data_IF_053302696347
#
_entry.id   IF_053302696347
#
_cell.length_a   1.000
_cell.length_b   1.000
_cell.length_c   1.000
_cell.angle_alpha   90.00
_cell.angle_beta   90.00
_cell.angle_gamma   90.00
#
_symmetry.space_group_name_H-M   'P 1'
#
loop_
_entity.id
_entity.type
_entity.pdbx_description
1 polymer ?
#
# COMPACT_ATOMS: atom_id res chain seq x y z
N UNK A 1 6.82 -4.09 26.08
CA UNK A 1 7.04 -2.75 25.74
C UNK A 1 7.14 -3.07 23.95
N UNK A 2 7.93 -3.56 23.33
CA UNK A 2 7.82 -3.61 21.67
C UNK A 2 6.69 -4.34 20.95
N UNK A 3 6.63 -5.05 21.42
CA UNK A 3 5.29 -5.87 20.82
C UNK A 3 4.18 -5.18 21.11
N UNK A 4 3.40 -4.07 22.11
CA UNK A 4 3.00 -3.59 21.80
C UNK A 4 2.63 -2.45 21.57
N UNK A 5 3.94 -1.71 21.25
CA UNK A 5 3.78 -0.31 20.36
C UNK A 5 3.90 -0.57 18.82
N UNK A 6 4.45 -2.07 18.89
CA UNK A 6 4.18 -2.99 17.68
C UNK A 6 2.93 -3.11 17.13
N UNK A 7 2.18 -3.64 17.80
CA UNK A 7 0.90 -3.67 17.77
C UNK A 7 -0.03 -2.31 18.09
N UNK A 8 0.36 -1.59 18.41
CA UNK A 8 -0.58 -0.17 18.29
C UNK A 8 -0.17 0.38 16.76
N UNK A 9 0.66 0.78 16.68
CA UNK A 9 1.37 1.20 15.31
C UNK A 9 0.87 0.68 14.29
N UNK A 10 0.56 -0.97 14.19
CA UNK A 10 -0.18 -1.74 13.30
C UNK A 10 -1.50 -1.71 13.21
N UNK A 11 -2.53 -1.70 14.11
CA UNK A 11 -3.85 -1.69 14.53
C UNK A 11 -4.58 -0.54 14.55
N UNK A 12 -3.82 1.08 14.90
CA UNK A 12 -4.42 1.57 15.37
C UNK A 12 -5.04 2.22 14.26
N UNK A 13 -6.55 2.80 14.27
CA UNK A 13 -7.13 3.31 13.44
C UNK A 13 -7.10 4.78 13.30
N UNK A 14 -6.63 5.48 14.14
CA UNK A 14 -6.19 7.28 14.34
C UNK A 14 -5.43 7.79 15.30
N UNK A 15 -5.17 8.65 15.58
CA UNK A 15 -4.50 9.10 16.92
C UNK A 15 -4.78 8.07 18.30
N UNK A 16 -3.34 7.95 18.89
CA UNK A 16 -3.79 6.78 20.01
C UNK A 16 -4.06 7.69 21.08
N UNK A 17 -5.40 7.15 21.48
CA UNK A 17 -5.78 7.66 23.39
C UNK A 17 -4.98 6.74 24.15
N UNK A 18 -4.63 7.39 25.41
CA UNK A 18 -3.74 6.84 26.41
C UNK A 18 -5.03 6.46 27.43
N UNK A 19 -6.12 6.70 27.14
CA UNK A 19 -7.57 6.60 28.05
C UNK A 19 -7.06 6.77 30.00
N UNK A 20 -6.34 7.84 29.93
CA UNK A 20 -5.75 8.00 31.58
C UNK A 20 -4.89 7.42 31.77
N UNK A 21 -3.93 6.06 31.36
CA UNK A 21 -2.57 5.55 31.35
C UNK A 21 -1.93 6.25 31.45
N UNK A 22 -0.98 6.43 32.41
CA UNK A 22 0.36 7.26 32.85
C UNK A 22 1.32 6.37 31.57
N UNK A 23 0.97 6.92 30.21
CA UNK A 23 1.90 6.29 29.05
C UNK A 23 2.64 7.95 29.01
N UNK A 24 4.07 7.93 28.66
CA UNK A 24 4.50 9.67 28.47
C UNK A 24 4.45 9.51 26.90
N UNK A 25 4.06 10.83 26.81
CA UNK A 25 3.32 11.39 25.27
C UNK A 25 4.00 11.37 24.29
N UNK A 26 5.68 11.54 24.72
CA UNK A 26 6.09 11.05 23.66
C UNK A 26 6.70 9.58 23.12
N UNK A 27 5.94 8.88 23.73
CA UNK A 27 5.60 7.17 23.36
C UNK A 27 4.73 7.46 22.36
N UNK A 28 3.55 8.11 22.61
CA UNK A 28 2.29 8.45 21.90
C UNK A 28 2.58 8.95 20.50
N UNK A 29 3.26 9.88 20.68
CA UNK A 29 3.49 11.10 19.87
C UNK A 29 4.33 10.08 18.47
N UNK A 30 5.32 9.37 19.30
CA UNK A 30 6.23 8.37 18.05
C UNK A 30 5.77 6.97 17.44
N UNK A 31 4.65 6.55 18.30
CA UNK A 31 3.90 5.54 17.72
C UNK A 31 2.74 6.06 16.83
N UNK A 32 2.51 7.58 16.82
CA UNK A 32 1.34 7.88 16.18
C UNK A 32 2.11 8.12 14.98
N UNK A 33 3.08 9.17 14.72
CA UNK A 33 4.49 9.77 13.40
C UNK A 33 4.48 8.19 13.02
N UNK A 34 5.11 7.31 13.33
CA UNK A 34 5.61 6.07 12.24
C UNK A 34 4.55 5.51 11.97
N UNK A 35 3.14 5.40 12.54
CA UNK A 35 2.01 4.96 11.54
C UNK A 35 1.55 5.87 10.35
N UNK A 36 1.74 7.28 10.71
CA UNK A 36 1.55 8.33 9.81
C UNK A 36 2.59 7.94 8.67
N UNK A 37 3.78 7.90 8.83
CA UNK A 37 5.10 7.99 7.53
C UNK A 37 4.79 6.78 7.06
N UNK A 38 4.09 5.23 7.40
CA UNK A 38 4.27 4.18 7.28
C UNK A 38 2.87 4.21 5.98
N UNK A 39 2.09 4.88 6.70
CA UNK A 39 0.50 4.63 5.92
C UNK A 39 0.99 5.54 4.51
N UNK A 40 1.60 6.64 5.18
CA UNK A 40 1.58 7.75 4.06
C UNK A 40 2.95 7.34 2.69
N UNK A 41 3.75 6.15 3.00
CA UNK A 41 4.90 5.68 2.50
C UNK A 41 3.93 4.53 0.77
N UNK A 42 3.38 3.81 1.62
CA UNK A 42 2.52 2.94 0.38
C UNK A 42 1.03 3.72 -0.09
N UNK A 43 0.68 4.59 0.21
CA UNK A 43 -0.28 5.43 -0.60
C UNK A 43 0.59 6.12 -1.69
N UNK A 44 2.06 6.92 -1.01
CA UNK A 44 2.47 7.76 -2.45
C UNK A 44 3.21 6.71 -3.28
N UNK A 45 4.30 5.69 -2.88
CA UNK A 45 4.24 4.58 -3.73
C UNK A 45 2.90 4.13 -4.89
N UNK A 46 2.32 3.97 -3.96
CA UNK A 46 0.87 3.30 -5.38
C UNK A 46 0.14 4.56 -6.16
N UNK A 47 0.04 5.78 -5.85
CA UNK A 47 0.19 6.93 -6.68
C UNK A 47 1.79 7.06 -7.64
N UNK A 48 2.43 7.06 -7.11
CA UNK A 48 3.93 7.04 -8.00
C UNK A 48 3.93 5.81 -9.24
N UNK A 49 3.21 4.69 -8.48
CA UNK A 49 3.26 3.44 -9.61
C UNK A 49 2.07 3.90 -10.95
N UNK A 50 0.66 4.65 -10.58
CA UNK A 50 0.32 5.11 -11.85
C UNK A 50 0.92 6.15 -12.40
N UNK A 51 1.99 7.08 -11.84
CA UNK A 51 2.57 8.23 -12.85
C UNK A 51 3.53 7.26 -13.53
N UNK A 52 3.78 6.15 -13.18
CA UNK A 52 4.86 5.54 -13.80
C UNK A 52 4.66 4.47 -14.80
N UNK A 53 3.17 4.21 -14.92
CA UNK A 53 2.18 3.95 -16.37
C UNK A 53 1.79 4.84 -17.12
N UNK A 54 1.09 6.25 -16.47
CA UNK A 54 0.69 7.11 -17.01
C UNK A 54 1.92 8.07 -18.08
N UNK A 55 3.19 8.04 -17.47
CA UNK A 55 4.82 7.95 -17.97
C UNK A 55 5.39 6.86 -19.18
N UNK A 56 4.86 5.84 -18.77
CA UNK A 56 5.31 4.60 -19.68
C UNK A 56 6.49 3.71 -19.07
N UNK A 57 7.01 4.34 -18.41
CA UNK A 57 8.42 3.78 -17.96
C UNK A 57 8.27 2.48 -17.35
N UNK A 58 7.18 1.76 -17.45
CA UNK A 58 7.00 0.55 -17.39
C UNK A 58 6.81 -0.26 -18.67
N UNK A 59 8.12 -1.01 -19.09
CA UNK A 59 8.48 -1.31 -20.62
C UNK A 59 8.00 -2.23 -21.19
N UNK A 60 6.32 -2.21 -20.87
CA UNK A 60 5.87 -3.91 -21.22
C UNK A 60 5.27 -3.58 -22.73
N UNK A 61 4.51 -2.72 -22.92
CA UNK A 61 3.81 -2.24 -24.17
C UNK A 61 2.35 -1.04 -23.79
N UNK A 62 2.37 -0.42 -24.67
CA UNK A 62 1.03 0.70 -24.62
C UNK A 62 -0.10 -0.08 -24.01
N UNK A 63 -0.48 -1.05 -25.09
CA UNK A 63 -1.69 -2.01 -23.83
C UNK A 63 -1.63 -2.13 -22.34
N UNK A 64 -0.48 -3.21 -22.18
CA UNK A 64 -0.21 -3.58 -20.92
C UNK A 64 -0.07 -2.02 -20.11
N UNK A 65 0.84 -1.39 -20.16
CA UNK A 65 0.57 0.36 -19.01
C UNK A 65 -0.67 0.74 -19.24
N UNK A 66 -2.08 0.83 -20.13
CA UNK A 66 -2.84 1.26 -19.84
C UNK A 66 -4.03 0.22 -19.10
N UNK A 67 -4.29 -0.96 -19.57
CA UNK A 67 -4.64 -2.01 -19.15
C UNK A 67 -4.08 -2.08 -17.42
N UNK A 68 -3.23 -2.33 -16.86
CA UNK A 68 -2.75 -2.16 -15.60
C UNK A 68 -2.90 -0.43 -14.66
N UNK A 69 -2.91 0.31 -15.63
CA UNK A 69 -2.86 1.83 -14.90
C UNK A 69 -4.58 1.42 -14.92
N UNK A 70 -5.49 1.15 -15.62
CA UNK A 70 -7.13 1.29 -15.49
C UNK A 70 -7.22 0.51 -14.46
N UNK A 71 -6.62 -0.67 -14.19
CA UNK A 71 -6.97 -1.99 -13.19
C UNK A 71 -6.15 -1.23 -11.27
N UNK A 72 -5.37 -0.82 -11.74
CA UNK A 72 -4.62 -0.06 -10.42
C UNK A 72 -5.42 0.86 -9.87
N UNK A 73 -6.03 2.07 -10.56
CA UNK A 73 -6.91 3.09 -10.66
C UNK A 73 -8.46 2.65 -9.54
N UNK A 74 -8.99 1.54 -10.47
CA UNK A 74 -9.90 1.07 -9.94
C UNK A 74 -10.31 0.34 -8.65
N UNK A 75 -9.08 -0.20 -8.45
CA UNK A 75 -8.59 -1.15 -7.39
C UNK A 75 -8.44 0.14 -5.97
N UNK A 76 -7.47 0.72 -6.64
CA UNK A 76 -7.31 1.94 -5.31
C UNK A 76 -8.47 2.56 -5.16
N UNK A 77 -9.66 3.04 -5.90
CA UNK A 77 -10.64 3.65 -5.75
C UNK A 77 -11.67 2.80 -4.98
N UNK A 78 -12.01 1.55 -5.54
CA UNK A 78 -12.79 0.57 -4.63
C UNK A 78 -12.21 0.56 -3.34
N UNK A 79 -11.21 0.84 -2.83
CA UNK A 79 -10.81 0.65 -1.70
C UNK A 79 -10.53 2.48 -0.52
N UNK A 80 -10.82 3.47 -1.57
CA UNK A 80 -11.05 4.26 -0.94
C UNK A 80 -9.48 4.36 -0.68
N UNK A 81 -8.21 4.31 -1.58
CA UNK A 81 -7.14 4.75 -1.51
C UNK A 81 -6.50 5.86 -2.38
N UNK A 82 -7.70 6.31 -3.45
CA UNK A 82 -7.61 6.89 -4.25
C UNK A 82 -8.30 8.42 -4.71
N UNK A 83 -9.00 8.72 -4.40
CA UNK A 83 -10.22 9.79 -4.32
C UNK A 83 -11.09 10.09 -3.90
N UNK A 84 -11.16 10.71 -2.49
CA UNK A 84 -10.08 11.81 -2.47
C UNK A 84 -9.35 11.96 -1.80
N UNK A 85 -7.88 12.04 -2.11
CA UNK A 85 -6.50 11.42 -1.23
C UNK A 85 -6.64 11.62 0.01
N UNK A 86 -6.57 10.42 0.46
CA UNK A 86 -6.07 10.32 2.20
C UNK A 86 -5.93 11.17 2.83
N UNK A 87 -6.53 12.07 4.06
CA UNK A 87 -5.85 13.10 4.92
C UNK A 87 -5.22 12.46 5.55
N UNK A 88 -4.67 13.53 6.28
CA UNK A 88 -3.27 13.29 7.54
C UNK A 88 -4.84 13.53 8.40
N UNK A 89 -5.15 12.80 9.83
CA UNK A 89 -4.42 11.57 10.18
C UNK A 89 -4.67 10.31 9.76
N UNK A 90 -5.50 10.17 8.76
CA UNK A 90 -5.66 8.65 8.26
C UNK A 90 -7.03 8.04 8.93
N UNK A 91 -8.03 8.97 9.51
CA UNK A 91 -8.82 8.37 10.33
C UNK A 91 -9.47 6.85 9.29
N UNK A 92 -9.58 6.21 10.02
CA UNK A 92 -10.22 4.38 9.86
C UNK A 92 -9.58 3.61 9.31
N UNK A 93 -8.07 4.26 8.64
CA UNK A 93 -7.01 3.41 8.43
C UNK A 93 -6.30 3.44 9.42
N UNK A 94 -6.08 1.53 9.62
CA UNK A 94 -4.68 1.09 9.97
C UNK A 94 -3.79 0.47 8.87
N UNK A 95 -2.45 0.72 9.47
CA UNK A 95 -1.46 0.03 8.71
C UNK A 95 -1.68 -1.10 8.19
N UNK A 96 -2.12 -1.98 9.32
CA UNK A 96 -2.21 -3.46 8.77
C UNK A 96 -3.68 -3.59 7.58
N UNK A 97 -4.39 -2.84 8.02
CA UNK A 97 -5.70 -2.80 7.04
C UNK A 97 -5.19 -2.19 5.60
N UNK A 98 -4.40 -1.36 5.68
CA UNK A 98 -4.00 -0.41 4.23
C UNK A 98 -2.58 -1.58 3.55
N UNK A 99 -2.27 -2.48 4.21
CA UNK A 99 -1.34 -3.20 3.78
C UNK A 99 -2.53 -4.58 2.99
N UNK A 100 -3.00 -4.83 3.75
CA UNK A 100 -3.81 -5.85 3.39
C UNK A 100 -4.76 -5.91 2.12
N UNK A 101 -5.28 -4.68 1.84
CA UNK A 101 -6.26 -3.99 1.21
C UNK A 101 -5.38 -3.54 -0.26
N UNK A 102 -4.11 -3.46 -0.11
CA UNK A 102 -2.97 -3.30 -1.21
C UNK A 102 -2.59 -4.60 -2.01
N UNK A 103 -2.10 -5.52 -0.70
CA UNK A 103 -1.99 -6.62 -1.09
C UNK A 103 -3.12 -7.64 -2.02
N UNK A 104 -4.16 -7.44 -1.60
CA UNK A 104 -5.40 -7.79 -1.98
C UNK A 104 -5.84 -6.52 -3.61
N UNK A 105 -5.19 -6.48 -4.02
CA UNK A 105 -5.32 -5.73 -5.21
C UNK A 105 -5.17 -6.83 -6.47
N UNK A 106 -6.00 -6.76 -7.49
CA UNK A 106 -6.54 -7.44 -8.31
C UNK A 106 -5.80 -7.12 -9.65
N UNK A 107 -4.67 -8.09 -10.14
CA UNK A 107 -4.15 -8.02 -11.46
C UNK A 107 -5.23 -8.15 -12.96
N UNK A 108 -5.15 -7.66 -13.44
CA UNK A 108 -6.35 -7.88 -14.71
C UNK A 108 -5.99 -9.05 -15.58
N UNK A 109 -7.03 -9.48 -16.11
CA UNK A 109 -6.62 -10.89 -16.83
C UNK A 109 -7.02 -10.84 -18.41
N UNK A 110 -5.95 -10.72 -18.97
CA UNK A 110 -5.95 -10.42 -20.45
C UNK A 110 -6.36 -12.10 -21.19
N UNK A 111 -7.11 -11.93 -21.65
CA UNK A 111 -7.47 -13.28 -22.60
C UNK A 111 -7.59 -13.38 -24.67
N UNK A 112 -6.36 -13.39 -25.26
CA UNK A 112 -6.15 -13.60 -26.20
C UNK A 112 -6.50 -15.15 -26.39
N UNK A 113 -7.62 -15.46 -26.62
CA UNK A 113 -8.25 -16.34 -27.35
C UNK A 113 -8.40 -15.88 -28.78
N UNK A 114 -7.84 -15.98 -29.95
CA UNK A 114 -8.24 -16.09 -30.95
C UNK A 114 -7.58 -17.82 -31.51
N UNK A 115 -8.63 -18.37 -31.80
CA UNK A 115 -8.33 -20.07 -32.06
C UNK A 115 -8.72 -19.67 -33.61
N UNK A 116 -8.37 -18.78 -34.60
CA UNK A 116 -8.66 -18.50 -35.87
C UNK A 116 -7.44 -19.47 -36.31
N UNK A 117 -7.94 -20.17 -37.63
CA UNK A 117 -7.43 -20.95 -38.08
C UNK A 117 -6.10 -19.59 -39.21
N UNK A 118 -6.34 -18.77 -39.05
CA UNK A 118 -5.74 -17.44 -40.01
C UNK A 118 -5.35 -16.51 -39.17
N UNK A 119 -5.18 -16.52 -37.79
CA UNK A 119 -4.66 -15.47 -37.03
C UNK A 119 -2.97 -15.73 -36.37
N UNK A 120 -2.29 -14.85 -36.45
CA UNK A 120 -1.25 -15.00 -35.39
C UNK A 120 -1.32 -15.59 -34.05
N UNK A 121 -0.60 -16.39 -33.62
CA UNK A 121 -0.46 -16.71 -31.91
C UNK A 121 0.11 -15.49 -31.30
N UNK A 122 -1.39 -14.83 -30.69
CA UNK A 122 -0.66 -13.57 -29.88
C UNK A 122 -0.38 -13.96 -28.68
N UNK A 123 1.10 -14.40 -28.07
CA UNK A 123 0.72 -14.68 -26.68
C UNK A 123 0.39 -13.75 -25.52
N UNK A 124 -0.18 -14.51 -24.86
CA UNK A 124 -1.08 -13.62 -23.68
C UNK A 124 0.00 -12.67 -22.71
N UNK A 125 0.08 -11.50 -23.01
CA UNK A 125 0.93 -11.13 -22.07
C UNK A 125 0.24 -10.85 -20.89
N UNK A 126 1.27 -11.63 -20.07
CA UNK A 126 1.00 -12.01 -18.42
C UNK A 126 1.67 -10.38 -17.47
N UNK A 127 0.98 -9.26 -17.82
CA UNK A 127 0.88 -8.24 -17.06
C UNK A 127 -0.06 -8.28 -15.84
N UNK A 128 1.27 -8.57 -14.55
CA UNK A 128 0.77 -8.47 -13.13
C UNK A 128 1.34 -7.46 -12.72
N UNK A 129 0.07 -7.12 -11.85
CA UNK A 129 0.13 -5.87 -10.86
C UNK A 129 1.30 -6.45 -9.55
N UNK A 130 0.68 -7.75 -9.27
CA UNK A 130 1.65 -8.31 -7.86
C UNK A 130 3.29 -8.48 -7.77
N UNK A 131 3.82 -8.53 -8.61
CA UNK A 131 5.29 -7.98 -8.39
C UNK A 131 5.86 -6.14 -8.56
N UNK A 132 5.08 -5.46 -8.57
CA UNK A 132 5.13 -4.22 -8.60
C UNK A 132 4.25 -3.69 -7.38
N UNK A 133 3.30 -3.96 -6.77
CA UNK A 133 2.63 -3.48 -5.27
C UNK A 133 3.49 -4.53 -3.97
N UNK A 134 3.91 -5.53 -4.35
CA UNK A 134 4.23 -6.38 -2.92
C UNK A 134 5.55 -6.05 -2.61
N UNK A 135 6.65 -5.60 -3.49
CA UNK A 135 7.59 -5.01 -2.78
C UNK A 135 7.25 -3.75 -1.82
N UNK A 136 6.24 -3.15 -2.28
CA UNK A 136 6.18 -1.56 -1.55
C UNK A 136 5.73 -1.80 -0.28
N UNK A 137 4.25 -3.00 -0.21
CA UNK A 137 4.21 -3.39 1.07
C UNK A 137 5.26 -3.87 2.23
N UNK A 138 5.68 -4.90 1.63
CA UNK A 138 6.93 -6.22 2.21
C UNK A 138 8.26 -5.31 2.72
N UNK A 139 8.23 -3.91 2.25
CA UNK A 139 9.15 -2.94 2.18
C UNK A 139 8.94 -2.25 4.10
N UNK A 140 7.56 -2.07 3.15
CA UNK A 140 7.24 -1.53 5.05
C UNK A 140 6.92 -2.09 6.29
N UNK A 141 6.69 -3.14 5.60
CA UNK A 141 6.24 -4.53 6.75
C UNK A 141 7.73 -4.51 7.15
N UNK A 142 8.87 -5.05 6.72
CA UNK A 142 10.58 -4.90 7.13
C UNK A 142 10.64 -3.92 7.90
N UNK A 143 10.43 -3.05 7.63
CA UNK A 143 11.10 -1.56 8.37
C UNK A 143 9.77 -1.54 9.76
N UNK A 144 9.30 -1.89 9.97
CA UNK A 144 8.39 -1.88 11.57
C UNK A 144 8.75 -2.70 12.49
N UNK A 145 9.29 -2.37 13.36
CA UNK A 145 10.11 -2.62 14.39
C UNK A 145 9.29 -1.69 15.69
N UNK A 146 8.43 -2.35 16.87
CA UNK A 146 7.72 -1.30 17.57
C UNK A 146 9.58 -0.54 18.22
N UNK A 147 8.69 0.25 19.24
CA UNK A 147 9.24 1.27 20.04
C UNK A 147 9.92 0.48 20.85
N UNK A 148 11.55 0.78 20.87
CA UNK A 148 12.62 -0.42 22.15
C UNK A 148 12.37 0.66 23.05
N UNK A 149 12.47 0.16 24.50
CA UNK A 149 12.25 0.98 26.37
C UNK A 149 13.31 1.89 26.19
N UNK A 150 14.81 1.39 25.80
CA UNK A 150 15.78 2.12 25.75
C UNK A 150 16.06 3.30 25.31
N UNK A 151 15.18 3.37 23.89
CA UNK A 151 14.82 4.86 23.42
C UNK A 151 14.61 6.00 24.48
N UNK A 152 13.78 5.33 25.47
CA UNK A 152 13.21 6.48 26.49
C UNK A 152 13.54 6.85 27.62
N UNK A 153 14.88 5.81 28.09
CA UNK A 153 15.24 5.78 29.62
C UNK A 153 16.29 6.90 29.69
N UNK A 154 16.42 7.89 28.81
CA UNK A 154 17.90 8.83 29.11
C UNK A 154 17.94 9.73 30.77
#
# INVERSE_FOLDING_TARGET
FKEATCTALKQSQGPIRTLGLPIPEIIVEKINQERLESIDQIISALHKLLDDFYERRKVCSFECNSILLGALTTEMHARGLFSPRLAIPFLGFSLATTMASVRGIRSPRWHTKRNSPFGPEVDAIDCSLEPLIYPIVDGVEKSINGLALEDFLG
#
